data_IF_611121791222
#
_entry.id   IF_611121791222
#
_cell.length_a   1.000
_cell.length_b   1.000
_cell.length_c   1.000
_cell.angle_alpha   90.00
_cell.angle_beta   90.00
_cell.angle_gamma   90.00
#
_symmetry.space_group_name_H-M   'P 1'
#
loop_
_entity.id
_entity.type
_entity.pdbx_description
1 polymer ?
#
# COMPACT_ATOMS: atom_id res chain seq x y z
N UNK A 1 4.38 -3.16 -17.98
CA UNK A 1 5.20 -2.44 -17.22
C UNK A 1 4.71 -2.56 -15.84
N UNK A 2 5.21 -3.40 -14.77
CA UNK A 2 4.18 -3.72 -13.37
C UNK A 2 4.44 -2.17 -12.82
N UNK A 3 2.62 -1.70 -12.81
CA UNK A 3 2.17 -0.85 -11.63
C UNK A 3 2.79 -0.79 -10.18
N UNK A 4 2.46 -1.67 -9.88
CA UNK A 4 2.13 -2.41 -8.03
C UNK A 4 3.22 -3.69 -8.21
N UNK A 5 3.79 -3.51 -7.05
CA UNK A 5 4.84 -4.58 -6.41
C UNK A 5 4.24 -4.82 -5.00
N UNK A 6 4.02 -6.38 -5.01
CA UNK A 6 4.06 -6.59 -3.11
C UNK A 6 5.10 -7.69 -2.90
N UNK A 7 5.76 -7.07 -1.98
CA UNK A 7 6.47 -8.31 -1.17
C UNK A 7 6.75 -8.19 -0.26
N UNK A 8 6.76 -8.86 0.72
CA UNK A 8 7.12 -9.50 2.21
C UNK A 8 8.19 -8.14 2.72
N UNK A 9 7.85 -7.55 3.85
CA UNK A 9 8.64 -6.66 5.17
C UNK A 9 9.74 -7.61 5.38
N UNK A 10 10.94 -6.87 5.41
CA UNK A 10 12.66 -7.47 5.48
C UNK A 10 12.67 -6.83 7.23
N UNK A 11 11.77 -5.99 7.44
CA UNK A 11 11.88 -5.07 8.74
C UNK A 11 10.84 -5.78 9.66
N UNK A 12 9.37 -6.25 9.17
CA UNK A 12 9.16 -6.95 10.38
C UNK A 12 8.31 -8.41 10.19
N UNK A 13 8.46 -8.88 10.62
CA UNK A 13 7.91 -10.33 10.04
C UNK A 13 6.06 -10.56 10.32
N UNK A 14 5.70 -10.76 9.18
CA UNK A 14 4.32 -11.32 9.13
C UNK A 14 3.71 -9.77 8.32
N UNK A 15 4.27 -8.76 7.80
CA UNK A 15 4.16 -8.06 7.25
C UNK A 15 4.09 -7.90 5.78
N UNK A 16 3.66 -7.55 5.29
CA UNK A 16 3.71 -6.94 3.63
C UNK A 16 3.77 -5.78 3.45
N UNK A 17 5.05 -5.23 2.06
CA UNK A 17 4.83 -4.01 1.72
C UNK A 17 4.60 -4.16 -0.32
N UNK A 18 3.28 -3.32 -0.40
CA UNK A 18 2.79 -3.16 -1.69
C UNK A 18 3.14 -1.57 -2.27
N UNK A 19 4.00 -1.32 -3.54
CA UNK A 19 4.33 -0.08 -3.52
C UNK A 19 3.96 0.20 -5.31
N UNK A 20 3.56 1.20 -5.25
CA UNK A 20 2.73 1.83 -6.46
C UNK A 20 3.85 2.27 -7.21
N UNK A 21 4.45 2.36 -8.67
CA UNK A 21 6.16 2.44 -8.55
C UNK A 21 5.32 3.59 -9.65
N UNK A 22 4.09 3.85 -10.49
CA UNK A 22 3.74 5.00 -11.08
C UNK A 22 3.65 6.46 -10.01
N UNK A 23 3.07 6.05 -9.02
CA UNK A 23 2.86 7.30 -8.24
C UNK A 23 3.71 7.40 -6.97
N UNK A 24 4.49 6.26 -6.48
CA UNK A 24 5.64 6.76 -5.46
C UNK A 24 4.85 6.73 -4.57
N UNK A 25 3.68 5.76 -3.72
CA UNK A 25 3.21 4.85 -3.12
C UNK A 25 3.18 3.84 -2.54
N UNK A 26 3.94 4.03 -1.23
CA UNK A 26 3.77 2.95 -0.28
C UNK A 26 3.22 2.50 0.74
N UNK A 27 2.61 1.28 0.84
CA UNK A 27 1.60 0.75 1.71
C UNK A 27 2.03 -0.38 2.22
N UNK A 28 2.01 -0.23 3.72
CA UNK A 28 2.62 -1.85 4.92
C UNK A 28 1.26 -1.87 5.07
N UNK A 29 1.49 -3.36 5.37
CA UNK A 29 -0.11 -4.15 6.87
C UNK A 29 0.85 -5.38 6.62
N UNK A 30 -0.22 -5.73 7.85
CA UNK A 30 -0.11 -7.27 8.12
C UNK A 30 -0.50 -8.11 7.34
N UNK A 31 -0.01 -9.21 7.12
CA UNK A 31 -0.81 -10.13 6.49
C UNK A 31 -1.99 -10.71 7.02
N UNK A 32 -3.37 -10.83 6.17
CA UNK A 32 -4.51 -10.73 6.65
C UNK A 32 -4.83 -10.12 7.30
N UNK A 33 -4.52 -8.73 7.34
CA UNK A 33 -5.33 -7.62 8.27
C UNK A 33 -5.07 -6.21 7.85
N UNK A 34 -5.09 -6.26 6.37
CA UNK A 34 -5.16 -4.83 5.65
C UNK A 34 -5.98 -3.91 6.26
N UNK A 35 -6.71 -4.14 6.44
CA UNK A 35 -7.87 -2.99 6.85
C UNK A 35 -7.62 -2.26 8.06
N UNK A 36 -7.10 -3.21 9.72
CA UNK A 36 -6.85 -2.66 10.50
C UNK A 36 -5.49 -2.38 10.58
N UNK A 37 -4.69 -2.53 9.75
CA UNK A 37 -3.06 -1.97 10.10
C UNK A 37 -2.45 -1.34 8.67
N UNK A 38 -3.02 -0.91 7.34
CA UNK A 38 -2.91 -0.51 6.53
C UNK A 38 -2.18 0.59 6.92
N UNK A 39 -0.96 1.40 5.90
CA UNK A 39 -0.19 2.69 6.78
C UNK A 39 0.81 3.11 5.06
N UNK A 40 0.13 4.52 5.07
CA UNK A 40 0.65 4.76 3.45
C UNK A 40 1.66 5.94 3.96
N UNK A 41 2.49 5.62 2.99
CA UNK A 41 3.84 7.02 2.94
C UNK A 41 3.99 6.83 1.37
N UNK A 42 4.79 8.12 1.57
CA UNK A 42 5.11 8.46 0.20
C UNK A 42 6.89 7.77 -0.32
N UNK A 43 7.22 7.42 -0.78
CA UNK A 43 8.41 6.34 -1.20
C UNK A 43 9.90 6.82 -0.87
N UNK A 44 9.59 7.64 -0.85
CA UNK A 44 10.90 9.02 -0.21
C UNK A 44 10.74 8.68 1.54
N UNK A 45 9.66 8.43 2.01
CA UNK A 45 9.49 7.89 3.47
C UNK A 45 8.83 9.59 4.05
N UNK A 46 8.26 10.32 3.35
CA UNK A 46 7.28 11.29 3.59
C UNK A 46 5.55 10.86 3.54
N UNK A 47 5.36 11.37 4.53
CA UNK A 47 3.50 11.20 5.44
C UNK A 47 2.76 11.95 4.33
N UNK A 48 1.63 11.50 4.06
CA UNK A 48 0.69 13.11 3.34
C UNK A 48 0.82 13.84 4.56
N UNK A 49 1.00 14.82 4.04
CA UNK A 49 1.05 16.17 5.04
C UNK A 49 0.08 17.36 5.13
N UNK A 50 -1.21 16.70 4.61
CA UNK A 50 -2.51 17.58 4.87
C UNK A 50 -3.48 16.61 4.15
N UNK A 51 -5.08 17.13 4.37
CA UNK A 51 -5.78 16.16 4.19
C UNK A 51 -6.51 16.23 2.36
N UNK A 52 -5.58 17.82 2.13
CA UNK A 52 -5.66 18.16 1.33
C UNK A 52 -5.28 17.02 0.02
N UNK A 53 -3.46 17.03 0.52
CA UNK A 53 -2.87 16.01 -0.33
C UNK A 53 -3.25 14.28 -0.29
N UNK A 54 -3.81 14.05 0.70
CA UNK A 54 -4.44 12.75 1.08
C UNK A 54 -5.66 12.67 0.23
N UNK A 55 -6.30 13.21 -0.02
CA UNK A 55 -7.82 13.91 -1.06
C UNK A 55 -7.05 13.46 -2.64
N UNK A 56 -6.15 13.89 -2.82
CA UNK A 56 -5.47 13.83 -4.19
C UNK A 56 -4.92 12.55 -4.71
N UNK A 57 -4.64 11.94 -3.07
CA UNK A 57 -4.24 9.98 -3.90
C UNK A 57 -5.23 9.09 -3.33
N UNK A 58 -6.19 9.63 -3.23
CA UNK A 58 -7.53 8.67 -2.67
C UNK A 58 -7.94 7.85 -3.99
N UNK A 59 -7.72 8.42 -4.81
CA UNK A 59 -7.92 7.16 -6.26
C UNK A 59 -6.64 6.35 -6.38
N UNK A 60 -5.84 6.63 -6.50
CA UNK A 60 -4.83 6.04 -6.30
C UNK A 60 -4.42 4.81 -4.96
N UNK A 61 -4.69 5.31 -3.98
CA UNK A 61 -5.07 4.10 -2.80
C UNK A 61 -5.90 3.07 -3.23
N UNK A 62 -6.92 3.50 -3.56
CA UNK A 62 -8.18 2.43 -3.85
C UNK A 62 -7.99 1.82 -5.02
N UNK A 63 -7.27 2.06 -5.88
CA UNK A 63 -6.70 1.55 -7.18
C UNK A 63 -5.58 -0.01 -6.70
N UNK A 64 -4.85 0.77 -5.81
CA UNK A 64 -3.97 -0.39 -4.68
C UNK A 64 -4.95 -1.47 -4.19
N UNK A 65 -6.05 -1.00 -3.59
CA UNK A 65 -6.36 -1.82 -2.65
C UNK A 65 -7.17 -2.75 -3.67
N UNK A 66 -7.82 -2.39 -4.64
CA UNK A 66 -8.49 -3.28 -5.64
C UNK A 66 -7.56 -4.34 -6.64
N UNK A 67 -5.92 -4.00 -6.42
CA UNK A 67 -5.18 -4.75 -7.06
C UNK A 67 -4.76 -5.79 -6.15
N UNK A 68 -4.74 -5.60 -5.07
CA UNK A 68 -4.27 -6.47 -3.82
C UNK A 68 -5.67 -6.90 -3.23
N UNK A 69 -6.46 -7.11 -3.46
CA UNK A 69 -7.62 -7.63 -3.21
C UNK A 69 -8.01 -8.53 -4.70
N UNK A 70 -7.65 -8.51 -5.64
CA UNK A 70 -8.18 -9.24 -7.08
C UNK A 70 -6.87 -10.32 -7.23
N UNK A 71 -5.60 -9.92 -7.03
CA UNK A 71 -4.32 -10.57 -6.80
C UNK A 71 -3.92 -11.36 -5.82
N UNK A 72 -4.39 -10.95 -4.83
CA UNK A 72 -3.81 -11.86 -3.93
C UNK A 72 -4.63 -11.43 -2.36
N UNK A 73 -5.68 -11.60 -2.56
CA UNK A 73 -6.85 -11.85 -1.33
C UNK A 73 -6.54 -12.80 -0.72
N UNK A 74 -5.92 -13.80 -0.64
CA UNK A 74 -5.24 -14.50 0.32
C UNK A 74 -4.35 -14.35 1.34
N UNK A 75 -2.86 -13.42 0.51
CA UNK A 75 -2.74 -12.80 1.68
C UNK A 75 -2.82 -11.00 2.38
N UNK A 76 -4.33 -10.64 1.69
CA UNK A 76 -4.41 -9.39 2.49
C UNK A 76 -5.71 -9.48 3.29
N UNK A 77 -6.18 -10.55 2.97
CA UNK A 77 -7.68 -10.65 3.64
C UNK A 77 -7.62 -12.00 4.38
#
# INVERSE_FOLDING_TARGET
>A
MTRFILQRSDRQQGWWVCTDLEHNIVCRFQEHNYNDTQQFTLLDGDKFDSEHEALRYATYLREMADWLRDNHYDKVF
#
